data_IF_574829880741
#
_entry.id   IF_574829880741
#
_cell.length_a   1.000
_cell.length_b   1.000
_cell.length_c   1.000
_cell.angle_alpha   90.00
_cell.angle_beta   90.00
_cell.angle_gamma   90.00
#
_symmetry.space_group_name_H-M   'P 1'
#
loop_
_entity.id
_entity.type
_entity.pdbx_description
1 polymer ?
#
# COMPACT_ATOMS: atom_id res chain seq x y z
N UNK A 1 -0.64 68.66 -49.34
CA UNK A 1 0.17 67.66 -49.29
C UNK A 1 1.10 67.66 -48.08
N UNK A 2 0.88 66.47 -46.91
CA UNK A 2 1.78 66.55 -45.95
C UNK A 2 2.49 65.06 -46.22
N UNK A 3 3.69 65.24 -46.35
CA UNK A 3 4.71 64.19 -46.23
C UNK A 3 5.14 63.01 -45.33
N UNK A 4 4.02 62.04 -45.06
CA UNK A 4 4.75 61.31 -44.08
C UNK A 4 6.51 60.94 -44.31
N UNK A 5 7.49 60.91 -43.16
CA UNK A 5 8.55 60.43 -43.47
C UNK A 5 8.24 59.17 -43.18
N UNK A 6 8.44 58.05 -44.57
CA UNK A 6 8.71 56.32 -44.01
C UNK A 6 9.44 56.30 -43.26
N UNK A 7 9.98 56.10 -42.01
CA UNK A 7 10.75 55.46 -41.23
C UNK A 7 10.91 54.31 -41.52
N UNK A 8 12.09 53.71 -42.30
CA UNK A 8 12.44 52.47 -42.70
C UNK A 8 12.46 51.10 -41.61
N UNK A 9 11.88 51.63 -40.51
CA UNK A 9 11.95 49.99 -39.45
C UNK A 9 10.60 50.41 -39.00
N UNK A 10 9.92 49.30 -39.51
CA UNK A 10 8.51 49.32 -38.33
C UNK A 10 8.51 48.70 -37.45
N UNK A 11 7.27 49.63 -36.40
CA UNK A 11 7.95 49.98 -34.86
C UNK A 11 7.21 48.24 -34.09
N UNK A 12 6.86 47.55 -34.94
CA UNK A 12 7.01 45.86 -34.05
C UNK A 12 8.09 45.21 -34.44
N UNK A 13 9.21 45.64 -34.75
CA UNK A 13 10.58 44.83 -34.98
C UNK A 13 11.35 45.78 -33.64
N UNK A 14 11.15 46.91 -33.62
CA UNK A 14 11.72 47.83 -32.68
C UNK A 14 11.27 47.43 -31.38
N UNK A 15 10.30 47.10 -31.33
CA UNK A 15 9.19 46.36 -30.12
C UNK A 15 9.94 44.99 -29.69
N UNK A 16 9.91 44.06 -30.65
CA UNK A 16 10.11 42.54 -30.77
C UNK A 16 11.70 42.80 -30.11
N UNK A 17 12.48 43.35 -30.53
CA UNK A 17 14.05 44.46 -30.29
C UNK A 17 14.32 44.89 -29.01
N UNK A 18 13.08 45.21 -28.27
CA UNK A 18 13.27 45.99 -27.29
C UNK A 18 12.92 45.01 -25.50
N UNK A 19 11.46 44.23 -26.36
CA UNK A 19 12.09 42.99 -25.33
C UNK A 19 12.71 42.05 -25.64
N UNK A 20 13.50 41.66 -26.33
CA UNK A 20 14.90 40.76 -26.28
C UNK A 20 15.63 41.17 -25.92
N UNK A 21 16.36 42.45 -25.88
CA UNK A 21 17.35 43.21 -25.11
C UNK A 21 17.06 43.22 -23.74
N UNK A 22 15.78 43.09 -23.42
CA UNK A 22 15.26 43.72 -22.38
C UNK A 22 15.22 41.94 -21.41
N UNK A 23 14.88 41.12 -22.44
CA UNK A 23 15.10 40.08 -21.90
C UNK A 23 16.59 39.53 -21.59
N UNK A 24 17.54 40.20 -22.23
CA UNK A 24 19.00 39.99 -22.38
C UNK A 24 20.15 40.96 -21.02
N UNK A 25 18.95 41.71 -20.40
CA UNK A 25 19.57 42.40 -19.47
C UNK A 25 20.33 41.94 -18.28
N UNK A 26 21.05 42.01 -17.98
CA UNK A 26 21.58 41.58 -16.90
C UNK A 26 20.88 41.33 -15.55
N UNK A 27 20.21 42.12 -15.62
CA UNK A 27 18.40 41.93 -14.41
C UNK A 27 18.22 40.61 -14.36
N UNK A 28 17.84 39.97 -15.88
CA UNK A 28 16.89 38.84 -16.16
C UNK A 28 17.96 37.62 -15.64
N UNK A 29 19.02 37.39 -16.05
CA UNK A 29 20.04 36.30 -15.72
C UNK A 29 19.82 36.62 -13.78
N UNK A 30 19.75 37.25 -13.13
CA UNK A 30 19.82 37.30 -12.14
C UNK A 30 18.52 36.75 -11.41
N UNK A 31 17.54 37.14 -11.77
CA UNK A 31 15.75 37.05 -11.75
C UNK A 31 15.96 35.51 -11.49
N UNK A 32 16.13 34.99 -13.33
CA UNK A 32 16.36 33.23 -13.31
C UNK A 32 16.83 32.98 -12.38
N UNK A 33 18.19 32.84 -11.88
CA UNK A 33 18.84 32.46 -10.51
C UNK A 33 18.22 32.57 -9.67
N UNK A 34 17.44 33.53 -9.39
CA UNK A 34 16.89 33.19 -8.22
C UNK A 34 15.10 32.70 -8.16
N UNK A 35 14.68 32.57 -9.21
CA UNK A 35 13.44 31.49 -9.74
C UNK A 35 14.17 30.54 -9.67
N UNK A 36 15.36 29.75 -10.18
CA UNK A 36 15.52 28.14 -10.07
C UNK A 36 16.36 28.06 -8.52
N UNK A 37 16.61 29.19 -7.45
CA UNK A 37 17.01 29.06 -6.31
C UNK A 37 16.08 28.24 -5.63
N UNK A 38 14.63 29.15 -5.86
CA UNK A 38 13.80 28.83 -4.84
C UNK A 38 13.36 27.78 -5.10
N UNK A 39 12.79 27.36 -6.63
CA UNK A 39 12.09 26.46 -7.08
C UNK A 39 13.12 24.88 -6.70
N UNK A 40 14.26 25.54 -6.19
CA UNK A 40 15.10 24.02 -6.60
C UNK A 40 14.90 23.59 -4.63
N UNK A 41 14.61 24.83 -3.63
CA UNK A 41 14.31 24.66 -2.33
C UNK A 41 13.09 24.17 -2.05
N UNK A 42 12.72 24.60 -2.85
CA UNK A 42 10.43 24.09 -3.10
C UNK A 42 10.71 23.14 -3.22
N UNK A 43 11.32 22.08 -4.21
CA UNK A 43 11.14 20.78 -4.70
C UNK A 43 12.38 20.14 -2.86
N UNK A 44 13.17 21.09 -2.60
CA UNK A 44 14.23 20.22 -1.11
C UNK A 44 13.06 19.68 -0.14
N UNK A 45 12.63 20.89 -0.06
CA UNK A 45 11.42 21.41 0.96
C UNK A 45 10.62 20.13 0.96
N UNK A 46 9.95 19.70 -0.30
CA UNK A 46 8.85 19.07 -0.23
C UNK A 46 9.02 17.72 -0.19
N UNK A 47 10.20 17.43 -0.95
CA UNK A 47 11.16 16.29 -0.64
C UNK A 47 10.86 15.59 1.00
N UNK A 48 11.87 16.16 1.23
CA UNK A 48 11.67 16.33 2.86
C UNK A 48 10.59 16.32 3.95
N UNK A 49 10.33 17.02 2.99
CA UNK A 49 8.55 17.31 3.95
C UNK A 49 8.02 15.15 4.04
N UNK A 50 7.77 15.04 2.51
CA UNK A 50 7.00 13.93 2.05
C UNK A 50 7.34 12.73 2.59
N UNK A 51 8.99 12.73 2.66
CA UNK A 51 9.64 11.42 3.68
C UNK A 51 9.44 11.65 4.57
N UNK A 52 9.54 12.28 5.48
CA UNK A 52 9.03 12.58 6.86
C UNK A 52 7.83 12.30 7.16
N UNK A 53 7.29 12.87 6.51
CA UNK A 53 5.41 12.56 7.09
C UNK A 53 5.17 10.77 6.42
N UNK A 54 5.64 10.24 5.92
CA UNK A 54 5.53 8.74 5.19
C UNK A 54 6.77 8.34 6.37
N UNK A 55 7.38 7.96 6.25
CA UNK A 55 8.90 7.68 6.98
C UNK A 55 8.39 7.50 8.45
N UNK A 56 8.31 8.70 9.28
CA UNK A 56 8.41 8.97 10.73
C UNK A 56 6.79 7.85 11.80
N UNK A 57 5.81 8.31 11.04
CA UNK A 57 4.90 7.15 11.40
C UNK A 57 4.89 6.10 11.41
N UNK A 58 5.49 5.52 9.90
CA UNK A 58 5.69 4.03 9.71
C UNK A 58 6.82 3.75 10.57
N UNK A 59 7.82 4.30 10.58
CA UNK A 59 9.43 3.84 11.75
C UNK A 59 8.39 3.61 13.28
N UNK A 60 7.74 4.52 13.52
CA UNK A 60 6.86 4.51 15.48
C UNK A 60 5.95 3.21 15.02
N UNK A 61 5.40 3.06 14.34
CA UNK A 61 4.33 2.02 13.84
C UNK A 61 5.28 0.69 14.35
N UNK A 62 6.29 0.77 13.07
CA UNK A 62 6.86 -0.51 13.58
C UNK A 62 7.85 -0.63 14.81
N UNK A 63 8.01 0.40 15.09
CA UNK A 63 8.89 -0.13 17.04
C UNK A 63 7.57 -0.51 18.18
N UNK A 64 6.28 0.32 17.72
CA UNK A 64 5.70 0.04 18.57
C UNK A 64 4.86 -1.36 18.44
N UNK A 65 4.95 -1.98 17.09
CA UNK A 65 4.53 -3.35 16.94
C UNK A 65 5.70 -4.12 17.67
N UNK A 66 7.30 -3.90 17.29
CA UNK A 66 7.76 -4.83 18.17
C UNK A 66 7.97 -5.17 19.37
N UNK A 67 7.91 -3.34 20.29
CA UNK A 67 7.36 -3.56 21.84
C UNK A 67 6.19 -3.99 22.18
N UNK A 68 5.51 -4.09 21.64
CA UNK A 68 4.11 -4.45 22.16
C UNK A 68 3.77 -5.86 22.07
N UNK A 69 4.35 -6.45 21.00
CA UNK A 69 3.82 -8.03 20.29
C UNK A 69 3.83 -9.10 22.05
N UNK A 70 5.49 -8.70 22.05
CA UNK A 70 5.36 -9.81 23.63
C UNK A 70 4.41 -9.21 25.01
N UNK A 71 4.25 -8.13 24.99
CA UNK A 71 3.32 -8.04 25.85
C UNK A 71 2.01 -8.41 26.14
N UNK A 72 1.45 -8.24 24.71
CA UNK A 72 0.25 -8.69 24.43
C UNK A 72 0.06 -10.55 23.76
N UNK A 73 1.12 -10.94 23.78
CA UNK A 73 1.84 -13.02 24.02
C UNK A 73 0.71 -13.28 25.25
N UNK A 74 1.41 -12.27 26.26
CA UNK A 74 1.46 -13.05 27.48
C UNK A 74 0.05 -12.45 28.06
N UNK A 75 -0.30 -11.43 27.81
CA UNK A 75 -1.95 -11.05 28.31
C UNK A 75 -2.69 -11.78 27.55
N UNK A 76 -2.73 -12.29 26.09
CA UNK A 76 -3.21 -13.15 25.74
C UNK A 76 -3.46 -14.58 26.55
N UNK A 77 -2.48 -15.24 26.16
CA UNK A 77 -1.91 -16.34 26.86
C UNK A 77 -2.82 -16.53 28.83
N UNK A 78 -2.85 -15.46 28.96
CA UNK A 78 -3.31 -15.40 30.86
C UNK A 78 -5.24 -15.47 30.53
N UNK A 79 -5.50 -14.65 29.51
CA UNK A 79 -7.26 -14.16 29.17
C UNK A 79 -7.52 -15.73 28.75
N UNK A 80 -6.86 -16.00 27.82
CA UNK A 80 -7.37 -17.81 27.24
C UNK A 80 -7.60 -18.51 28.39
N UNK A 81 -6.36 -18.37 28.75
CA UNK A 81 -6.36 -19.58 30.42
C UNK A 81 -7.36 -19.17 30.88
N UNK A 82 -8.17 -17.96 31.10
CA UNK A 82 -9.25 -17.91 32.37
C UNK A 82 -10.48 -17.89 31.57
N UNK A 83 -10.52 -17.41 30.10
CA UNK A 83 -12.07 -16.77 29.64
C UNK A 83 -12.44 -17.95 28.89
N UNK A 84 -12.48 -19.26 29.07
CA UNK A 84 -13.35 -20.24 28.17
C UNK A 84 -13.20 -19.95 27.19
N UNK A 85 -12.61 -19.27 25.99
CA UNK A 85 -13.02 -18.83 24.44
C UNK A 85 -13.46 -19.85 23.63
N UNK A 86 -14.97 -20.00 23.60
CA UNK A 86 -15.64 -21.26 22.91
C UNK A 86 -14.88 -21.58 21.14
N UNK A 87 -14.61 -20.00 20.52
CA UNK A 87 -14.15 -20.09 19.40
C UNK A 87 -12.77 -20.44 19.12
N UNK A 88 -11.90 -20.69 19.92
CA UNK A 88 -10.58 -20.74 19.87
C UNK A 88 -10.31 -22.34 20.29
N UNK A 89 -11.58 -22.59 21.16
CA UNK A 89 -11.59 -23.81 22.23
C UNK A 89 -12.29 -24.69 20.79
N UNK A 90 -13.04 -24.39 20.08
CA UNK A 90 -13.58 -25.14 18.57
C UNK A 90 -12.09 -25.16 17.98
N UNK A 91 -11.32 -24.00 17.67
CA UNK A 91 -9.92 -24.22 17.20
C UNK A 91 -9.18 -24.82 17.18
N UNK A 92 -8.86 -25.22 18.66
CA UNK A 92 -8.06 -25.85 19.26
C UNK A 92 -8.49 -27.50 19.08
N UNK A 93 -9.76 -27.56 19.25
CA UNK A 93 -10.52 -29.30 19.36
C UNK A 93 -10.59 -29.32 17.72
N UNK A 94 -10.98 -28.68 16.86
CA UNK A 94 -10.68 -28.88 15.24
C UNK A 94 -9.49 -29.25 15.45
N UNK A 95 -8.80 -28.61 15.61
CA UNK A 95 -6.75 -28.63 14.87
C UNK A 95 -6.67 -29.74 15.61
N UNK A 96 -6.68 -30.11 17.06
CA UNK A 96 -6.48 -31.30 17.84
C UNK A 96 -6.63 -32.36 17.11
N UNK A 97 -7.86 -32.29 16.93
CA UNK A 97 -8.37 -33.31 16.47
C UNK A 97 -8.07 -33.97 15.02
N UNK A 98 -8.35 -32.68 13.57
CA UNK A 98 -7.33 -33.13 12.73
C UNK A 98 -5.69 -33.68 12.96
N UNK A 99 -4.96 -33.40 13.94
CA UNK A 99 -3.66 -33.78 14.37
C UNK A 99 -4.10 -35.72 14.69
N UNK A 100 -4.78 -35.64 15.41
CA UNK A 100 -4.83 -37.10 16.15
C UNK A 100 -5.41 -37.83 15.15
N UNK A 101 -6.77 -37.37 14.11
CA UNK A 101 -7.08 -38.38 13.06
C UNK A 101 -5.86 -38.65 12.00
N UNK A 102 -4.61 -37.94 11.75
CA UNK A 102 -3.76 -38.02 10.76
C UNK A 102 -3.27 -38.81 11.41
N UNK A 103 -2.57 -38.66 12.64
CA UNK A 103 -1.17 -39.52 13.41
C UNK A 103 -2.20 -40.87 13.67
N UNK A 104 -3.69 -41.01 13.42
CA UNK A 104 -4.18 -42.26 13.94
C UNK A 104 -4.01 -43.04 12.55
N UNK A 105 -4.50 -42.55 11.14
CA UNK A 105 -4.61 -42.99 9.98
C UNK A 105 -2.82 -43.32 9.53
N UNK A 106 -1.88 -42.44 10.07
CA UNK A 106 -0.91 -43.26 9.59
C UNK A 106 -0.10 -44.46 10.61
N UNK A 107 -0.41 -44.38 11.67
CA UNK A 107 -0.61 -45.68 12.81
C UNK A 107 -1.75 -46.86 11.74
N UNK A 108 -2.66 -46.69 11.67
CA UNK A 108 -3.21 -47.81 11.18
C UNK A 108 -2.43 -48.13 10.07
N UNK A 109 -1.93 -47.52 8.72
CA UNK A 109 -1.31 -47.97 8.12
C UNK A 109 -0.23 -48.38 7.92
N UNK A 110 1.14 -48.17 9.39
CA UNK A 110 2.12 -48.85 9.95
C UNK A 110 1.67 -49.84 10.58
N UNK A 111 0.93 -50.33 11.02
CA UNK A 111 -0.15 -51.45 12.74
C UNK A 111 0.04 -52.57 11.41
N UNK A 112 0.03 -52.25 10.05
CA UNK A 112 -0.30 -53.74 8.95
C UNK A 112 1.50 -54.18 9.16
N UNK A 113 2.43 -53.63 9.76
CA UNK A 113 4.04 -53.82 9.84
C UNK A 113 4.24 -54.34 10.87
N UNK A 114 3.93 -54.60 12.49
CA UNK A 114 5.13 -54.70 13.41
C UNK A 114 3.94 -54.79 14.15
N UNK A 115 4.36 -56.57 14.74
CA UNK A 115 3.63 -56.88 16.23
C UNK A 115 4.63 -56.73 17.27
N UNK A 116 3.97 -56.28 18.46
CA UNK A 116 4.90 -56.36 19.83
C UNK A 116 5.94 -54.45 19.83
N UNK A 117 5.20 -53.93 19.40
CA UNK A 117 5.85 -52.56 20.11
C UNK A 117 4.90 -51.47 20.68
N UNK A 118 3.57 -52.40 21.38
CA UNK A 118 2.87 -51.13 21.47
C UNK A 118 2.40 -50.36 23.06
N UNK A 119 3.26 -50.73 23.69
CA UNK A 119 3.37 -49.79 25.50
C UNK A 119 4.40 -48.83 25.19
N UNK A 120 5.56 -49.02 24.82
CA UNK A 120 6.62 -48.00 25.18
C UNK A 120 6.00 -46.86 23.40
N UNK A 121 5.68 -47.32 22.45
CA UNK A 121 5.16 -46.64 21.61
C UNK A 121 3.66 -45.83 22.12
N UNK A 122 3.10 -46.23 22.51
CA UNK A 122 2.19 -45.59 23.02
C UNK A 122 2.10 -44.42 23.86
N UNK A 123 3.25 -44.71 24.99
CA UNK A 123 3.94 -43.72 25.62
C UNK A 123 4.89 -42.53 25.26
N UNK A 124 5.79 -43.21 24.31
CA UNK A 124 6.20 -42.28 23.20
C UNK A 124 5.09 -40.86 22.52
N UNK A 125 4.08 -41.68 21.82
CA UNK A 125 2.84 -41.60 21.13
C UNK A 125 2.09 -40.15 22.46
N UNK A 126 1.74 -40.23 23.35
CA UNK A 126 1.08 -39.50 24.04
C UNK A 126 1.96 -38.31 24.11
N UNK A 127 3.75 -38.15 24.33
CA UNK A 127 4.53 -36.96 24.56
C UNK A 127 4.48 -36.50 23.39
N UNK A 128 4.30 -37.08 22.41
CA UNK A 128 4.65 -36.53 21.12
C UNK A 128 3.64 -35.43 20.57
N UNK A 129 2.11 -36.27 20.86
CA UNK A 129 1.16 -35.48 20.36
C UNK A 129 0.65 -34.07 21.55
N UNK A 130 1.06 -34.27 22.66
CA UNK A 130 1.05 -33.18 23.54
C UNK A 130 2.04 -32.48 23.59
N UNK A 131 3.59 -32.67 22.99
CA UNK A 131 4.38 -31.55 22.29
C UNK A 131 3.48 -30.85 21.26
N UNK A 132 3.15 -31.52 19.79
CA UNK A 132 2.76 -31.17 19.20
C UNK A 132 1.16 -29.86 19.32
N UNK A 133 0.37 -30.57 20.55
CA UNK A 133 -0.33 -29.59 21.03
C UNK A 133 -0.09 -28.41 21.53
N UNK A 134 1.10 -28.45 22.17
CA UNK A 134 1.87 -27.16 23.38
C UNK A 134 2.27 -26.21 21.88
N UNK A 135 2.79 -26.83 20.96
CA UNK A 135 3.51 -25.76 20.26
C UNK A 135 2.01 -25.14 18.97
N UNK A 136 0.86 -25.85 18.51
CA UNK A 136 0.06 -25.57 18.50
C UNK A 136 -0.52 -24.26 18.70
N UNK A 137 -0.99 -24.22 20.29
CA UNK A 137 -1.24 -23.67 21.24
C UNK A 137 -0.61 -22.26 21.42
N UNK A 138 0.89 -22.52 21.40
CA UNK A 138 1.61 -21.64 21.35
C UNK A 138 1.72 -20.50 20.06
N UNK A 139 1.39 -21.07 18.96
CA UNK A 139 1.44 -21.10 17.86
C UNK A 139 -0.01 -19.46 17.19
N UNK A 140 -1.00 -20.30 18.02
CA UNK A 140 -2.68 -19.25 18.09
C UNK A 140 -2.01 -18.31 19.02
N UNK A 141 -1.67 -18.39 20.22
CA UNK A 141 -1.74 -17.31 21.02
C UNK A 141 -0.58 -16.37 20.25
N UNK A 142 0.62 -16.61 19.41
CA UNK A 142 1.29 -15.79 18.84
C UNK A 142 0.95 -14.77 17.96
N UNK A 143 -0.08 -15.40 17.15
CA UNK A 143 -0.50 -15.21 15.74
C UNK A 143 -1.27 -13.77 16.19
N UNK A 144 -2.24 -14.32 17.14
CA UNK A 144 -3.81 -13.16 18.15
C UNK A 144 -2.97 -12.53 18.74
N UNK A 145 -1.74 -12.31 19.26
CA UNK A 145 -1.22 -11.03 19.97
C UNK A 145 -0.27 -10.61 18.88
N UNK A 146 0.71 -10.98 17.69
CA UNK A 146 0.37 -9.91 16.29
C UNK A 146 -0.71 -9.57 15.54
N UNK A 147 -1.90 -9.65 15.83
CA UNK A 147 -3.02 -9.01 14.82
C UNK A 147 -3.08 -8.20 16.01
N UNK A 148 -3.42 -8.05 17.56
CA UNK A 148 -3.62 -7.15 18.19
C UNK A 148 -2.52 -5.53 18.27
N UNK A 149 -1.61 -6.71 18.44
CA UNK A 149 -0.32 -5.67 18.31
C UNK A 149 0.01 -4.60 17.05
N UNK A 150 -0.30 -5.36 15.61
CA UNK A 150 -0.79 -5.07 14.61
C UNK A 150 -1.65 -3.47 14.48
N UNK A 151 -2.75 -3.78 15.20
CA UNK A 151 -3.77 -3.20 15.40
C UNK A 151 -3.30 -1.61 16.10
N UNK A 152 -2.92 -2.03 17.01
CA UNK A 152 -2.34 -0.93 18.01
C UNK A 152 -1.46 0.11 17.59
N UNK A 153 -0.47 -0.89 16.87
CA UNK A 153 0.72 0.02 16.36
C UNK A 153 0.35 0.85 14.36
N UNK A 154 -1.12 0.07 13.92
CA UNK A 154 -1.62 0.71 12.90
C UNK A 154 -2.48 1.95 13.62
N UNK A 155 -2.95 2.07 14.55
CA UNK A 155 -3.93 2.96 14.88
C UNK A 155 -2.69 4.22 15.48
N UNK A 156 -1.98 3.96 16.01
CA UNK A 156 -0.70 5.05 16.19
C UNK A 156 0.01 5.50 15.09
N UNK A 157 0.32 4.70 14.45
CA UNK A 157 1.10 5.03 13.16
C UNK A 157 0.00 6.45 12.21
N UNK A 158 -1.00 5.47 12.26
CA UNK A 158 -2.49 6.16 11.73
C UNK A 158 -2.27 8.06 12.29
N UNK A 159 -2.30 7.83 13.53
CA UNK A 159 -2.25 9.52 14.04
C UNK A 159 -1.53 9.63 14.15
N UNK A 160 -0.61 9.33 14.30
CA UNK A 160 0.57 10.27 14.13
C UNK A 160 0.88 10.90 12.44
N UNK A 161 0.39 10.33 11.73
CA UNK A 161 0.73 10.51 9.81
C UNK A 161 -0.36 11.92 10.36
N UNK A 162 -1.59 11.76 10.81
CA UNK A 162 -2.77 12.31 10.51
C UNK A 162 -2.09 13.97 11.50
N UNK A 163 -1.67 13.44 13.29
CA UNK A 163 -1.36 14.83 13.73
C UNK A 163 -0.07 15.81 12.84
N UNK A 164 0.87 15.00 12.12
CA UNK A 164 2.14 15.61 11.14
C UNK A 164 1.17 16.53 9.85
N UNK A 165 0.49 15.92 9.28
CA UNK A 165 -0.32 16.20 8.28
C UNK A 165 -1.04 17.89 8.94
N UNK A 166 -1.67 17.44 9.91
CA UNK A 166 -2.42 18.78 10.31
C UNK A 166 -1.55 20.03 11.31
N UNK A 167 -0.55 19.67 11.79
CA UNK A 167 0.41 20.72 11.95
C UNK A 167 1.19 21.35 11.21
N UNK A 168 2.09 20.60 10.43
CA UNK A 168 2.54 21.26 9.20
C UNK A 168 2.02 21.81 8.09
N UNK A 169 0.84 22.65 7.94
CA UNK A 169 0.24 23.11 7.06
C UNK A 169 0.77 24.27 6.17
N UNK A 170 1.47 24.81 6.16
CA UNK A 170 2.38 25.25 5.72
C UNK A 170 3.60 24.49 4.84
N UNK A 171 3.92 23.64 5.13
CA UNK A 171 4.51 22.41 4.38
C UNK A 171 4.02 21.79 3.44
N UNK A 172 2.62 21.25 3.97
CA UNK A 172 1.92 20.70 3.19
C UNK A 172 1.39 20.98 2.04
N UNK A 173 0.86 23.06 2.18
CA UNK A 173 0.84 23.94 1.41
C UNK A 173 1.89 23.74 0.04
N UNK A 174 3.19 23.80 0.34
CA UNK A 174 4.16 23.79 -0.49
C UNK A 174 4.64 22.60 -1.13
N UNK A 175 4.02 21.02 -0.65
CA UNK A 175 4.24 19.82 -0.86
C UNK A 175 3.65 19.71 -2.06
N UNK A 176 2.02 20.21 -1.83
CA UNK A 176 0.84 20.38 -2.95
C UNK A 176 1.31 21.54 -3.76
N UNK A 177 1.77 22.65 -3.90
CA UNK A 177 1.97 23.42 -4.70
C UNK A 177 3.02 22.86 -5.74
N UNK A 178 3.85 21.99 -5.09
CA UNK A 178 5.16 21.61 -5.83
C UNK A 178 4.79 20.42 -6.46
N UNK A 179 3.49 19.48 -5.70
CA UNK A 179 2.76 18.25 -6.79
C UNK A 179 2.12 18.83 -7.75
N UNK A 180 1.81 19.65 -8.13
CA UNK A 180 0.59 20.35 -8.84
C UNK A 180 1.81 21.34 -10.28
N UNK A 181 2.38 21.49 -9.59
CA UNK A 181 3.94 22.17 -11.06
C UNK A 181 4.57 21.35 -11.32
N UNK A 182 4.56 20.23 -10.95
CA UNK A 182 5.56 18.71 -11.35
C UNK A 182 4.45 18.24 -12.35
N UNK A 183 2.91 18.10 -11.98
CA UNK A 183 2.05 17.10 -12.34
C UNK A 183 1.81 18.12 -13.69
N UNK A 184 1.55 19.25 -13.73
CA UNK A 184 0.96 20.40 -14.38
C UNK A 184 2.29 20.82 -15.57
N UNK A 185 3.37 20.75 -15.21
CA UNK A 185 4.78 20.66 -15.89
C UNK A 185 5.21 19.63 -17.29
N UNK A 186 4.05 18.68 -17.23
CA UNK A 186 4.42 17.40 -17.96
C UNK A 186 3.82 17.59 -19.24
N UNK A 187 4.32 16.90 -19.98
CA UNK A 187 3.25 16.61 -21.40
C UNK A 187 2.10 15.99 -21.05
N UNK A 188 1.23 16.35 -21.74
CA UNK A 188 -0.31 15.52 -21.71
C UNK A 188 0.29 14.24 -22.52
N UNK A 189 1.22 13.19 -23.13
CA UNK A 189 1.51 11.83 -23.38
C UNK A 189 2.28 11.70 -22.32
N UNK A 190 2.78 12.09 -21.61
CA UNK A 190 3.49 11.86 -20.37
C UNK A 190 2.40 11.96 -18.92
N UNK A 191 1.47 12.47 -19.36
CA UNK A 191 0.35 12.73 -17.93
C UNK A 191 -0.54 11.68 -18.28
N UNK A 192 -0.62 11.02 -19.65
CA UNK A 192 -1.51 10.03 -19.77
C UNK A 192 -0.55 8.65 -20.00
N UNK A 193 0.34 8.74 -19.92
CA UNK A 193 1.61 7.73 -18.96
C UNK A 193 1.30 7.05 -18.07
N UNK A 194 1.86 8.40 -17.32
CA UNK A 194 1.74 8.07 -15.98
C UNK A 194 0.47 7.46 -15.33
N UNK A 195 -0.37 7.90 -15.65
CA UNK A 195 -2.09 7.58 -15.28
C UNK A 195 -2.39 6.16 -15.87
N UNK A 196 -2.06 5.71 -16.60
CA UNK A 196 -1.88 4.30 -17.63
C UNK A 196 -1.17 3.51 -16.53
N UNK A 197 -0.15 3.77 -16.65
CA UNK A 197 0.75 3.28 -15.73
C UNK A 197 0.63 2.65 -14.16
N UNK A 198 0.11 4.01 -13.86
CA UNK A 198 -0.33 3.92 -12.04
C UNK A 198 -1.86 3.09 -12.00
N UNK A 199 -2.86 3.16 -13.12
CA UNK A 199 -3.91 1.96 -13.34
C UNK A 199 -3.39 0.73 -13.01
N UNK A 200 -2.46 0.50 -13.75
CA UNK A 200 -1.88 -0.91 -13.99
C UNK A 200 -1.64 -1.11 -13.10
N UNK A 201 -0.81 -1.03 -12.41
CA UNK A 201 -0.08 -1.02 -10.86
C UNK A 201 -1.03 -1.51 -10.39
N UNK A 202 -1.86 -0.78 -9.62
CA UNK A 202 -3.22 -0.84 -8.24
C UNK A 202 -4.13 -1.46 -9.07
N UNK A 203 -4.69 -1.66 -10.46
CA UNK A 203 -5.66 -2.34 -10.97
C UNK A 203 -5.77 -3.66 -11.84
N UNK A 204 -4.44 -3.59 -11.90
CA UNK A 204 -3.63 -4.85 -12.68
C UNK A 204 -3.23 -6.20 -11.75
N UNK A 205 -4.07 -6.31 -10.86
CA UNK A 205 -4.40 -7.80 -9.92
C UNK A 205 -5.04 -8.72 -10.49
N UNK A 206 -4.54 -9.24 -11.66
CA UNK A 206 -5.22 -10.37 -12.79
C UNK A 206 -4.98 -11.71 -11.81
N UNK A 207 -4.65 -11.62 -10.46
CA UNK A 207 -5.03 -12.76 -9.83
C UNK A 207 -5.45 -12.91 -9.04
N UNK A 208 -7.06 -13.41 -8.84
CA UNK A 208 -8.01 -13.90 -7.67
C UNK A 208 -6.86 -13.96 -6.13
N UNK A 209 -5.64 -14.73 -6.18
CA UNK A 209 -4.99 -15.06 -5.30
C UNK A 209 -4.39 -13.71 -4.78
N UNK A 210 -3.92 -12.77 -5.98
CA UNK A 210 -3.53 -11.28 -4.72
C UNK A 210 -4.30 -11.07 -3.97
N UNK A 211 -5.89 -10.74 -4.11
CA UNK A 211 -6.89 -10.10 -3.46
C UNK A 211 -7.08 -11.03 -2.34
N UNK A 212 -7.07 -12.60 -2.18
CA UNK A 212 -7.38 -13.19 -1.25
C UNK A 212 -6.16 -12.91 -0.31
N UNK A 213 -4.57 -13.24 -0.65
CA UNK A 213 -3.93 -12.91 0.47
C UNK A 213 -3.74 -11.55 1.00
N UNK A 214 -4.49 -9.99 0.09
CA UNK A 214 -4.91 -8.72 0.56
C UNK A 214 -5.74 -8.99 1.37
N UNK A 215 -6.84 -9.57 1.68
CA UNK A 215 -8.35 -9.55 2.50
C UNK A 215 -8.19 -10.64 3.45
N UNK A 216 -6.96 -11.93 2.96
CA UNK A 216 -6.73 -12.28 4.44
C UNK A 216 -6.02 -11.54 5.45
N UNK A 217 -5.02 -10.82 5.00
CA UNK A 217 -4.36 -9.80 5.72
C UNK A 217 -5.29 -8.98 6.57
N UNK A 218 -6.03 -8.45 5.87
CA UNK A 218 -6.97 -7.29 6.20
C UNK A 218 -7.89 -7.43 7.61
N UNK A 219 -8.42 -8.77 7.46
CA UNK A 219 -9.27 -9.16 7.79
C UNK A 219 -8.54 -10.09 9.36
N UNK A 220 -7.34 -10.50 8.69
CA UNK A 220 -7.16 -11.39 10.11
C UNK A 220 -6.55 -10.15 11.22
N UNK A 221 -6.55 -9.09 10.40
CA UNK A 221 -6.33 -7.66 11.35
C UNK A 221 -7.30 -7.17 12.68
N UNK A 222 -8.62 -7.76 12.15
CA UNK A 222 -9.74 -7.78 12.92
C UNK A 222 -10.66 -9.37 13.29
N UNK A 223 -9.50 -9.54 13.83
CA UNK A 223 -10.09 -11.37 13.95
C UNK A 223 -10.92 -12.12 13.02
N UNK A 224 -11.41 -11.76 11.81
CA UNK A 224 -12.35 -12.60 10.87
C UNK A 224 -12.18 -13.31 10.20
N UNK A 225 -12.54 -14.74 9.86
CA UNK A 225 -12.57 -15.73 8.77
C UNK A 225 -12.66 -15.09 7.51
N UNK A 226 -11.57 -15.45 6.38
CA UNK A 226 -11.45 -15.07 5.23
C UNK A 226 -11.97 -15.77 3.91
N UNK A 227 -12.60 -17.31 4.84
CA UNK A 227 -12.78 -18.51 3.86
C UNK A 227 -14.71 -18.69 3.73
N UNK A 228 -15.32 -16.96 4.19
CA UNK A 228 -16.72 -16.90 3.72
C UNK A 228 -16.84 -16.89 2.20
N UNK A 229 -18.22 -18.06 1.85
CA UNK A 229 -18.36 -17.95 0.87
C UNK A 229 -18.76 -16.59 0.51
N UNK A 230 -19.03 -15.62 1.41
CA UNK A 230 -18.80 -13.90 0.74
C UNK A 230 -17.76 -13.06 0.25
N UNK A 231 -17.09 -13.41 0.94
CA UNK A 231 -15.51 -13.33 0.95
C UNK A 231 -14.72 -13.74 -0.74
N UNK A 232 -15.01 -15.27 -0.49
CA UNK A 232 -14.83 -15.27 -2.38
C UNK A 232 -15.17 -15.06 -3.45
N UNK A 233 -16.82 -14.46 -3.13
CA UNK A 233 -17.54 -14.04 -3.97
C UNK A 233 -17.14 -12.66 -4.36
N UNK A 234 -16.84 -11.92 -3.14
CA UNK A 234 -15.97 -10.68 -3.56
C UNK A 234 -14.67 -10.58 -4.58
N UNK A 235 -13.68 -11.52 -3.60
CA UNK A 235 -12.45 -11.95 -4.20
C UNK A 235 -12.81 -11.89 -6.11
N UNK A 236 -14.27 -12.54 -6.44
CA UNK A 236 -13.93 -13.24 -7.87
C UNK A 236 -14.46 -11.77 -8.94
N UNK A 237 -15.61 -11.05 -7.87
CA UNK A 237 -16.37 -10.11 -9.07
C UNK A 237 -15.50 -8.50 -8.85
N UNK A 238 -15.54 -8.08 -7.69
CA UNK A 238 -14.66 -7.12 -7.38
C UNK A 238 -13.26 -6.62 -8.20
N UNK A 239 -12.59 -7.10 -8.02
CA UNK A 239 -11.44 -6.87 -9.47
C UNK A 239 -11.72 -6.84 -10.38
N UNK A 240 -12.93 -7.59 -11.12
CA UNK A 240 -13.09 -7.37 -12.31
C UNK A 240 -13.99 -5.79 -12.56
N UNK A 241 -14.67 -5.77 -12.09
CA UNK A 241 -15.50 -4.30 -12.15
C UNK A 241 -14.86 -3.43 -11.90
N UNK A 242 -13.20 -3.53 -10.92
CA UNK A 242 -12.68 -2.17 -10.68
C UNK A 242 -12.00 -1.96 -12.03
N UNK A 243 -11.34 -3.49 -12.69
CA UNK A 243 -10.99 -3.19 -13.36
C UNK A 243 -11.41 -2.24 -14.63
N UNK A 244 -12.63 -3.04 -15.17
CA UNK A 244 -13.81 -2.53 -16.18
C UNK A 244 -14.00 -0.63 -15.64
N UNK A 245 -14.39 -0.35 -14.72
CA UNK A 245 -14.31 1.17 -13.88
C UNK A 245 -13.35 2.01 -14.68
N UNK A 246 -12.05 1.51 -13.88
CA UNK A 246 -10.73 2.10 -13.71
C UNK A 246 -10.77 2.51 -15.48
N UNK A 247 -10.33 1.40 -16.53
CA UNK A 247 -10.12 1.32 -17.65
C UNK A 247 -10.91 2.60 -18.79
N UNK A 248 -12.85 2.44 -18.01
CA UNK A 248 -13.30 3.42 -18.82
C UNK A 248 -13.32 4.53 -18.41
N UNK A 249 -12.82 4.65 -17.13
CA UNK A 249 -12.55 6.29 -16.81
C UNK A 249 -11.11 7.04 -17.62
N UNK A 250 -10.21 5.92 -17.50
CA UNK A 250 -9.26 5.97 -18.35
C UNK A 250 -8.99 6.69 -19.28
N UNK A 251 -9.72 5.84 -20.51
CA UNK A 251 -10.40 6.29 -21.61
C UNK A 251 -11.02 7.17 -21.68
N UNK A 252 -12.07 7.24 -21.28
CA UNK A 252 -12.83 8.70 -21.22
C UNK A 252 -12.24 9.64 -20.56
N UNK A 253 -11.19 9.86 -19.89
CA UNK A 253 -10.14 11.35 -19.50
C UNK A 253 -9.01 11.21 -20.70
N UNK A 254 -8.82 10.20 -21.63
CA UNK A 254 -7.74 10.34 -22.65
C UNK A 254 -8.63 10.68 -23.87
N UNK A 255 -9.41 10.93 -24.08
CA UNK A 255 -10.52 10.81 -25.03
C UNK A 255 -10.64 12.57 -25.14
N UNK A 256 -10.45 13.01 -23.39
CA UNK A 256 -11.03 14.32 -23.43
C UNK A 256 -9.56 15.81 -23.70
N UNK A 257 -8.76 14.59 -23.27
CA UNK A 257 -7.16 16.02 -23.64
C UNK A 257 -7.03 15.69 -24.95
N UNK A 258 -6.44 14.60 -25.48
CA UNK A 258 -6.26 14.20 -26.82
C UNK A 258 -6.42 13.22 -28.13
N UNK A 259 -6.86 13.33 -28.97
CA UNK A 259 -7.37 12.24 -29.74
C UNK A 259 -6.02 11.10 -30.07
N UNK A 260 -4.93 11.88 -30.31
CA UNK A 260 -3.51 10.99 -30.40
C UNK A 260 -3.02 10.33 -29.21
N UNK A 261 -3.51 10.65 -27.56
CA UNK A 261 -3.19 9.76 -27.42
C UNK A 261 -3.80 8.34 -27.00
N UNK A 262 -5.42 8.50 -27.15
CA UNK A 262 -6.14 7.98 -27.36
C UNK A 262 -5.75 6.60 -28.58
N UNK A 263 -4.62 6.86 -29.79
CA UNK A 263 -4.45 6.18 -30.57
C UNK A 263 -3.00 5.43 -30.11
N UNK A 264 -2.43 6.28 -29.05
CA UNK A 264 -1.21 5.50 -28.23
C UNK A 264 -1.59 4.02 -27.44
N UNK A 265 -3.20 4.73 -27.18
CA UNK A 265 -3.24 3.21 -26.19
C UNK A 265 -4.08 2.03 -26.87
N UNK A 266 -5.00 2.36 -27.64
CA UNK A 266 -5.10 1.32 -28.90
C UNK A 266 -4.09 0.36 -29.20
N UNK A 267 -3.29 1.39 -29.67
CA UNK A 267 -1.75 0.40 -30.30
C UNK A 267 -1.16 -0.40 -29.10
N UNK A 268 -1.25 -0.01 -28.08
CA UNK A 268 -0.80 -0.96 -26.37
C UNK A 268 -1.49 -2.37 -26.32
N UNK A 269 -2.58 -1.39 -26.38
CA UNK A 269 -3.66 -3.33 -25.95
C UNK A 269 -4.38 -3.78 -27.12
N UNK A 270 -3.89 -3.59 -28.47
CA UNK A 270 -4.42 -4.67 -29.32
C UNK A 270 -2.72 -5.75 -29.38
#
# INVERSE_FOLDING_TARGET
MAIEQTGLIPRSLTRTLERFFGELSPTSEEQVIQEFRVSRSQAITSLYYFLRLLLVPFILGFIVFKTTVVPFRELTMVQMSQSGNSTLEHLLIEETTLLEETYYFDNVRNFSLTDQTDKLSQINKSETVKQAEKILVDHLYTEKAKSQALLLATLISFSLFVLLARRDQARLSILRSFLDESLYGLSDATKAFLLILLTDIFVGFHSPKGWEVFLDKALEQFGLSSHTPSVMLFIAVFPVVLDTIFKYWIFRYLNRLSPSAVATYRNMNE
#
